data_IF_420045605000
#
_entry.id   IF_420045605000
#
_cell.length_a   1.000
_cell.length_b   1.000
_cell.length_c   1.000
_cell.angle_alpha   90.00
_cell.angle_beta   90.00
_cell.angle_gamma   90.00
#
_symmetry.space_group_name_H-M   'P 1'
#
loop_
_entity.id
_entity.type
_entity.pdbx_description
1 polymer ?
#
# COMPACT_ATOMS: atom_id res chain seq x y z
N UNK A 1 -8.68 0.58 -11.74
CA UNK A 1 -7.21 1.61 -10.86
C UNK A 1 -6.14 0.71 -11.79
N UNK A 2 -5.63 1.29 -12.57
CA UNK A 2 -3.94 1.50 -12.98
C UNK A 2 -3.12 0.96 -12.00
N UNK A 3 -1.79 0.72 -12.51
CA UNK A 3 -0.50 0.88 -11.38
C UNK A 3 -0.33 2.17 -11.05
N UNK A 4 -0.39 3.26 -11.15
CA UNK A 4 -0.16 4.62 -11.03
C UNK A 4 -1.04 5.09 -10.28
N UNK A 5 -2.25 4.76 -10.39
CA UNK A 5 -3.20 5.19 -9.61
C UNK A 5 -3.18 4.17 -8.21
N UNK A 6 -2.43 3.10 -8.62
CA UNK A 6 -2.30 2.06 -7.26
C UNK A 6 -1.31 2.80 -6.24
N UNK A 7 -0.23 2.94 -7.00
CA UNK A 7 0.97 3.37 -6.75
C UNK A 7 0.70 4.56 -5.58
N UNK A 8 -0.40 5.68 -6.26
CA UNK A 8 -0.82 6.93 -5.96
C UNK A 8 -1.21 6.85 -4.10
N UNK A 9 -1.80 5.98 -4.33
CA UNK A 9 -2.77 5.86 -3.21
C UNK A 9 -1.94 4.52 -2.15
N UNK A 10 -1.29 3.78 -2.11
CA UNK A 10 -0.05 3.77 -1.27
C UNK A 10 0.85 4.35 -1.15
N UNK A 11 1.03 5.39 -1.84
CA UNK A 11 1.75 6.61 -0.55
C UNK A 11 0.88 7.11 -0.03
N UNK A 12 0.10 7.80 -0.80
CA UNK A 12 -0.98 8.42 -0.08
C UNK A 12 -1.07 7.47 2.08
N UNK A 13 -1.79 6.52 1.96
CA UNK A 13 -1.95 5.79 2.85
C UNK A 13 -0.31 5.72 3.90
N UNK A 14 0.86 5.35 2.50
CA UNK A 14 1.73 5.61 3.95
C UNK A 14 2.23 6.71 4.61
N UNK A 15 1.63 8.09 4.24
CA UNK A 15 1.62 9.31 4.48
C UNK A 15 1.28 9.49 5.85
N UNK A 16 -0.10 8.46 5.76
CA UNK A 16 -0.98 8.99 6.87
C UNK A 16 -0.73 8.10 7.58
N UNK A 17 -0.37 6.71 7.32
CA UNK A 17 0.63 5.91 8.92
C UNK A 17 1.58 6.60 9.25
N UNK A 18 2.03 7.07 8.61
CA UNK A 18 3.22 8.03 9.66
C UNK A 18 3.46 9.05 10.23
N UNK A 19 2.42 9.90 9.39
CA UNK A 19 1.86 11.28 10.38
C UNK A 19 1.27 10.47 11.90
N UNK A 20 0.60 9.04 11.36
CA UNK A 20 -0.48 8.89 12.83
C UNK A 20 0.47 8.36 13.97
N UNK A 21 1.61 7.44 13.54
CA UNK A 21 2.96 7.06 14.10
C UNK A 21 3.62 7.98 14.73
N UNK A 22 4.19 8.99 13.70
CA UNK A 22 4.68 10.18 14.39
C UNK A 22 3.68 10.75 15.67
N UNK A 23 2.55 10.75 15.63
CA UNK A 23 1.80 11.90 16.76
C UNK A 23 1.38 10.86 18.10
N UNK A 24 1.68 9.54 17.58
CA UNK A 24 1.15 8.47 18.55
C UNK A 24 2.52 7.31 19.02
N UNK A 25 4.21 8.12 18.93
CA UNK A 25 5.40 7.42 19.19
C UNK A 25 5.16 5.98 19.85
N UNK A 26 4.64 6.57 21.10
CA UNK A 26 4.59 5.82 22.81
C UNK A 26 3.54 4.92 22.40
N UNK A 27 2.49 4.58 21.70
CA UNK A 27 1.71 3.43 21.64
C UNK A 27 1.25 3.23 19.85
N UNK A 28 1.98 2.15 19.33
CA UNK A 28 1.73 2.07 18.22
C UNK A 28 1.21 0.86 17.70
N UNK A 29 0.19 0.33 19.17
CA UNK A 29 -0.92 -0.99 19.18
C UNK A 29 -2.33 -0.42 18.96
N UNK A 30 -2.70 0.58 18.70
CA UNK A 30 -4.09 1.30 18.24
C UNK A 30 -4.56 0.63 17.37
N UNK A 31 -5.89 0.65 17.48
CA UNK A 31 -6.56 -0.08 16.48
C UNK A 31 -6.52 0.85 14.78
N UNK A 32 -6.14 1.90 14.61
CA UNK A 32 -6.26 3.08 13.75
C UNK A 32 -5.09 2.68 13.27
N UNK A 33 -4.14 2.63 13.76
CA UNK A 33 -2.97 2.18 13.05
C UNK A 33 -2.78 0.51 12.84
N UNK A 34 -2.85 -0.21 13.20
CA UNK A 34 -3.10 -1.39 12.42
C UNK A 34 -3.93 -1.31 11.42
N UNK A 35 -5.14 -0.46 11.58
CA UNK A 35 -6.07 -0.73 10.43
C UNK A 35 -5.41 -0.42 9.21
N UNK A 36 -5.00 0.92 9.40
CA UNK A 36 -3.90 1.54 7.99
C UNK A 36 -2.64 0.63 7.69
N UNK A 37 -2.28 -0.20 8.20
CA UNK A 37 -1.37 -1.24 8.07
C UNK A 37 -1.85 -2.09 7.48
N UNK A 38 -2.75 -2.68 7.48
CA UNK A 38 -4.01 -3.88 6.66
C UNK A 38 -4.33 -3.30 5.41
N UNK A 39 -4.92 -2.14 5.40
CA UNK A 39 -5.06 -1.50 4.32
C UNK A 39 -3.98 -1.58 3.25
N UNK A 40 -2.71 -1.04 3.62
CA UNK A 40 -1.42 -0.60 2.99
C UNK A 40 -0.81 -2.03 2.75
N UNK A 41 -1.02 -3.22 3.42
CA UNK A 41 -1.15 -4.61 3.29
C UNK A 41 -1.56 -5.08 1.67
N UNK A 42 -2.80 -4.80 1.81
CA UNK A 42 -4.06 -5.19 0.23
C UNK A 42 -4.22 -4.39 -0.74
N UNK A 43 -3.31 -2.91 -0.48
CA UNK A 43 -3.01 -2.30 -1.22
C UNK A 43 -1.80 -2.57 -2.28
N UNK A 44 -0.52 -2.86 -1.18
CA UNK A 44 1.05 -3.24 -1.71
C UNK A 44 0.63 -4.80 -2.73
N UNK A 45 -0.77 -5.84 -1.91
CA UNK A 45 -0.96 -7.16 -3.09
C UNK A 45 -1.57 -6.97 -3.90
N UNK A 46 -2.61 -5.81 -4.46
CA UNK A 46 -3.18 -5.43 -5.24
C UNK A 46 -2.17 -4.94 -6.55
N UNK A 47 -1.29 -4.05 -5.64
CA UNK A 47 0.12 -3.70 -6.33
C UNK A 47 0.94 -4.77 -7.38
N UNK A 48 1.35 -5.77 -6.57
CA UNK A 48 2.01 -7.24 -7.15
C UNK A 48 1.42 -8.08 -7.51
N UNK A 49 0.23 -7.96 -7.63
CA UNK A 49 -0.41 -8.55 -9.00
C UNK A 49 -1.15 -8.15 -9.99
N UNK A 50 -1.05 -6.55 -9.93
CA UNK A 50 -1.25 -6.04 -11.25
C UNK A 50 -0.07 -6.02 -11.95
N UNK A 51 1.05 -5.20 -11.09
CA UNK A 51 2.43 -5.70 -11.61
C UNK A 51 2.69 -7.14 -12.44
N UNK A 52 2.60 -7.80 -11.51
CA UNK A 52 2.88 -9.70 -12.31
C UNK A 52 1.94 -9.53 -13.00
N UNK A 53 1.18 -9.02 -13.52
CA UNK A 53 0.21 -9.21 -14.59
C UNK A 53 0.52 -8.67 -15.75
N UNK A 54 1.29 -7.27 -15.72
CA UNK A 54 1.88 -6.68 -16.99
C UNK A 54 3.07 -7.46 -17.21
N UNK A 55 4.17 -8.11 -16.30
CA UNK A 55 5.45 -8.78 -17.06
C UNK A 55 5.06 -9.98 -17.22
N UNK A 56 4.10 -10.45 -16.93
CA UNK A 56 3.53 -11.94 -17.94
C UNK A 56 2.87 -11.81 -19.19
N UNK A 57 2.93 -10.66 -19.30
CA UNK A 57 2.40 -10.02 -20.90
C UNK A 57 3.48 -9.91 -21.92
N UNK A 58 4.58 -9.79 -21.54
CA UNK A 58 5.75 -10.25 -22.54
C UNK A 58 5.52 -11.47 -23.99
N UNK A 59 5.46 -10.41 -24.84
CA UNK A 59 5.64 -11.85 -25.96
C UNK A 59 7.08 -12.64 -26.04
N UNK A 60 6.41 -13.90 -25.80
CA UNK A 60 7.97 -14.82 -26.72
C UNK A 60 7.55 -14.54 -27.75
N UNK A 61 8.52 -14.19 -28.21
CA UNK A 61 8.94 -14.05 -29.44
C UNK A 61 10.30 -15.24 -29.91
#
# INVERSE_FOLDING_TARGET
>A
MDIIELYSKIEEKRKELNNLVSSRISDLSTSEIIKISNELDELIAAYFELFGLQINQEPVE
#
